data_IF_881983802209
#
_entry.id   IF_881983802209
#
_cell.length_a   1.000
_cell.length_b   1.000
_cell.length_c   1.000
_cell.angle_alpha   90.00
_cell.angle_beta   90.00
_cell.angle_gamma   90.00
#
_symmetry.space_group_name_H-M   'P 1'
#
loop_
_entity.id
_entity.type
_entity.pdbx_description
1 polymer ?
#
# COMPACT_ATOMS: atom_id res chain seq x y z
N UNK A 1 -10.48 -5.83 -23.90
CA UNK A 1 -9.70 -6.14 -23.08
C UNK A 1 -9.05 -5.08 -22.50
N UNK A 2 -8.03 -4.85 -23.24
CA UNK A 2 -7.20 -3.74 -23.14
C UNK A 2 -7.65 -2.20 -22.89
N UNK A 3 -8.44 -1.71 -23.88
CA UNK A 3 -9.26 -0.78 -23.40
C UNK A 3 -9.92 -0.82 -22.21
N UNK A 4 -10.67 -1.79 -21.50
CA UNK A 4 -10.79 -1.43 -20.03
C UNK A 4 -9.80 -1.81 -19.17
N UNK A 5 -8.71 -2.00 -19.21
CA UNK A 5 -7.21 -1.67 -18.28
C UNK A 5 -7.19 -0.03 -18.58
N UNK A 6 -6.89 0.00 -19.39
CA UNK A 6 -7.20 1.96 -20.04
C UNK A 6 -7.58 2.84 -19.55
N UNK A 7 -9.05 2.33 -19.55
CA UNK A 7 -10.65 2.97 -19.42
C UNK A 7 -10.39 3.34 -17.27
N UNK A 8 -10.29 2.00 -17.19
CA UNK A 8 -10.06 2.06 -15.48
C UNK A 8 -8.71 2.24 -15.00
N UNK A 9 -7.76 2.96 -15.86
CA UNK A 9 -6.62 3.50 -14.68
C UNK A 9 -7.09 5.22 -14.92
N UNK A 10 -7.51 5.31 -16.60
CA UNK A 10 -8.10 6.69 -16.52
C UNK A 10 -9.02 7.24 -15.33
N UNK A 11 -9.91 6.04 -14.99
CA UNK A 11 -11.14 6.54 -13.78
C UNK A 11 -10.52 6.32 -12.28
N UNK A 12 -9.72 5.38 -12.38
CA UNK A 12 -9.08 5.45 -10.55
C UNK A 12 -8.43 6.47 -10.68
N UNK A 13 -7.48 7.40 -11.44
CA UNK A 13 -6.42 9.08 -11.38
C UNK A 13 -8.11 9.93 -11.36
N UNK A 14 -9.10 9.36 -11.76
CA UNK A 14 -9.79 10.80 -11.75
C UNK A 14 -10.86 10.54 -10.34
N UNK A 15 -11.08 9.64 -9.69
CA UNK A 15 -10.98 9.35 -8.16
C UNK A 15 -10.21 9.50 -7.34
N UNK A 16 -9.16 9.01 -7.51
CA UNK A 16 -8.13 9.40 -6.22
C UNK A 16 -8.02 11.01 -6.62
N UNK A 17 -8.42 11.64 -6.75
CA UNK A 17 -8.22 13.10 -7.06
C UNK A 17 -9.11 13.72 -6.10
N UNK A 18 -10.17 12.86 -5.78
CA UNK A 18 -11.72 12.91 -4.83
C UNK A 18 -11.64 12.35 -3.69
N UNK A 19 -10.40 11.71 -3.37
CA UNK A 19 -10.76 10.87 -2.20
C UNK A 19 -10.43 11.13 -0.97
N UNK A 20 -11.62 10.52 -0.36
CA UNK A 20 -11.14 11.01 1.60
C UNK A 20 -11.02 9.81 1.83
N UNK A 21 -10.36 9.67 3.48
CA UNK A 21 -9.65 9.28 4.09
C UNK A 21 -10.90 9.08 5.34
N UNK A 22 -11.11 8.12 5.69
CA UNK A 22 -11.76 8.21 6.96
C UNK A 22 -11.15 7.26 8.27
N UNK A 23 -11.14 7.72 8.99
CA UNK A 23 -10.49 6.77 10.43
C UNK A 23 -11.07 5.45 10.34
N UNK A 24 -10.20 4.72 10.91
CA UNK A 24 -9.96 2.75 10.97
C UNK A 24 -9.84 2.94 12.30
N UNK A 25 -10.51 2.64 13.45
CA UNK A 25 -10.04 2.15 14.71
C UNK A 25 -9.91 1.16 14.42
N UNK A 26 -8.47 -0.11 14.27
CA UNK A 26 -8.11 -1.28 14.37
C UNK A 26 -6.90 -1.25 13.77
N UNK A 27 -6.31 -2.39 13.57
CA UNK A 27 -4.51 -2.56 13.56
C UNK A 27 -4.76 -3.16 11.96
N UNK A 28 -4.10 -2.58 11.54
CA UNK A 28 -3.68 -2.73 9.61
C UNK A 28 -2.06 -3.06 9.84
N UNK A 29 -1.89 -3.36 8.41
CA UNK A 29 -0.25 -4.20 8.18
C UNK A 29 -0.38 -3.34 6.70
N UNK A 30 0.91 -2.69 6.53
CA UNK A 30 1.78 -1.72 5.59
C UNK A 30 2.19 -2.34 5.02
N UNK A 31 2.94 -2.63 3.79
CA UNK A 31 3.81 -3.13 2.88
C UNK A 31 4.44 -1.72 2.15
N UNK A 32 5.27 -1.11 2.65
CA UNK A 32 6.14 0.21 1.80
C UNK A 32 7.22 -0.25 1.12
N UNK A 33 6.95 0.52 -0.25
CA UNK A 33 8.04 -0.11 -1.25
C UNK A 33 8.83 1.16 -1.17
N UNK A 34 9.77 1.41 -0.91
CA UNK A 34 10.69 2.08 -0.10
C UNK A 34 11.47 3.40 -1.23
N UNK A 35 11.75 2.72 -2.85
CA UNK A 35 12.14 3.49 -3.98
C UNK A 35 10.97 4.48 -4.44
N UNK A 36 9.98 4.73 -3.85
CA UNK A 36 9.08 5.98 -4.62
C UNK A 36 8.47 6.10 -3.45
N UNK A 37 9.41 5.85 -1.91
CA UNK A 37 8.61 6.42 -1.02
C UNK A 37 9.59 8.19 -1.04
N UNK A 38 8.41 9.34 -1.06
CA UNK A 38 8.72 10.66 -0.96
C UNK A 38 9.74 11.00 -0.02
N UNK A 39 10.37 11.74 -0.31
CA UNK A 39 11.87 11.74 0.69
C UNK A 39 11.59 12.61 1.89
N UNK A 40 11.59 13.05 3.17
CA UNK A 40 11.16 13.13 4.06
C UNK A 40 9.94 12.78 4.60
N UNK A 41 9.09 11.55 3.79
CA UNK A 41 7.32 11.68 4.38
C UNK A 41 7.66 10.32 4.73
N UNK A 42 7.18 10.35 6.32
CA UNK A 42 6.73 9.25 7.22
C UNK A 42 5.89 8.32 6.87
N UNK A 43 5.61 6.79 6.43
CA UNK A 43 4.43 5.99 6.31
C UNK A 43 3.52 6.50 7.93
N UNK A 44 4.27 6.26 9.01
CA UNK A 44 3.88 6.12 10.15
C UNK A 44 2.88 7.68 10.69
N UNK A 45 3.82 8.61 10.25
CA UNK A 45 3.13 10.39 10.03
C UNK A 45 1.92 10.55 9.74
N UNK A 46 1.98 9.81 8.16
CA UNK A 46 1.21 9.87 7.00
C UNK A 46 -0.26 9.01 7.83
N UNK A 47 -0.02 7.74 8.15
CA UNK A 47 -0.95 7.09 8.38
C UNK A 47 -2.30 7.49 9.58
N UNK A 48 -1.05 7.98 10.76
CA UNK A 48 -1.71 8.51 11.99
C UNK A 48 -3.08 8.70 12.45
N UNK A 49 -3.35 9.51 11.05
CA UNK A 49 -4.93 10.29 11.64
C UNK A 49 -5.50 9.36 11.57
N UNK A 50 -5.75 8.22 10.64
CA UNK A 50 -6.99 7.52 9.79
C UNK A 50 -6.70 6.05 10.43
N UNK A 51 -5.44 5.35 10.88
CA UNK A 51 -5.43 4.02 11.49
C UNK A 51 -4.89 4.08 12.95
N UNK A 52 -5.39 3.19 13.75
CA UNK A 52 -5.52 3.44 15.31
C UNK A 52 -3.72 2.33 15.47
N UNK A 53 -3.77 1.64 15.17
CA UNK A 53 -2.55 0.58 15.34
C UNK A 53 -2.13 -0.04 13.86
N UNK A 54 -0.53 0.17 13.42
CA UNK A 54 -0.11 -0.17 11.98
C UNK A 54 1.48 -0.94 12.05
N UNK A 55 1.48 -1.79 11.75
CA UNK A 55 2.56 -2.69 11.64
C UNK A 55 3.04 -2.20 10.08
N UNK A 56 4.47 -1.88 9.90
CA UNK A 56 4.80 -1.59 8.58
C UNK A 56 5.89 -2.38 8.45
N UNK A 57 6.25 -3.26 7.16
CA UNK A 57 7.00 -3.74 6.81
C UNK A 57 7.41 -2.91 5.18
N UNK A 58 8.94 -2.90 5.31
CA UNK A 58 9.47 -1.59 3.95
C UNK A 58 10.01 -2.94 2.88
N UNK A 59 9.88 -2.58 1.88
CA UNK A 59 10.44 -3.34 0.76
C UNK A 59 11.26 -2.58 -0.61
N UNK A 60 12.30 -2.69 -0.21
CA UNK A 60 13.56 -2.35 -1.90
C UNK A 60 12.81 -2.42 -3.10
N UNK A 61 11.72 -2.02 -3.39
CA UNK A 61 10.92 -2.16 -4.65
C UNK A 61 10.44 -0.86 -4.81
N UNK A 62 9.68 -0.27 -6.07
CA UNK A 62 8.97 0.78 -6.06
C UNK A 62 7.60 -0.08 -6.40
N UNK A 63 6.50 1.41 -6.67
CA UNK A 63 5.28 0.92 -6.11
C UNK A 63 4.64 0.05 -7.13
N UNK A 64 5.16 0.14 -8.37
CA UNK A 64 4.98 -0.81 -9.85
C UNK A 64 5.18 -1.98 -9.26
N UNK A 65 6.25 -2.58 -8.55
CA UNK A 65 6.83 -3.76 -8.37
C UNK A 65 6.13 -4.37 -6.64
N UNK A 66 5.65 -3.83 -6.31
CA UNK A 66 4.99 -4.07 -4.93
C UNK A 66 4.28 -5.00 -5.07
N UNK A 67 3.75 -5.77 -5.80
CA UNK A 67 2.86 -6.97 -6.07
C UNK A 67 3.40 -7.86 -7.41
N UNK A 68 4.34 -7.54 -7.24
CA UNK A 68 5.17 -8.60 -8.46
C UNK A 68 5.68 -10.13 -8.02
N UNK A 69 5.79 -11.18 -8.16
CA UNK A 69 6.17 -12.33 -7.78
C UNK A 69 7.77 -12.36 -7.04
N UNK A 70 8.25 -11.22 -7.69
CA UNK A 70 9.96 -11.07 -7.17
C UNK A 70 9.37 -10.84 -5.47
N UNK A 71 8.92 -9.33 -4.82
CA UNK A 71 8.25 -9.06 -4.09
C UNK A 71 7.97 -9.41 -2.75
N UNK A 72 6.66 -10.68 -3.70
CA UNK A 72 5.75 -12.00 -2.94
C UNK A 72 6.50 -12.74 -2.04
N UNK A 73 7.86 -13.15 -2.60
CA UNK A 73 8.85 -14.11 -1.88
C UNK A 73 9.11 -13.42 -0.62
N UNK A 74 8.93 -12.12 -0.14
CA UNK A 74 9.32 -11.56 1.12
C UNK A 74 8.15 -11.41 1.50
N UNK A 75 7.00 -10.86 0.71
CA UNK A 75 5.47 -10.39 1.48
C UNK A 75 4.63 -11.64 2.02
N UNK A 76 4.98 -12.99 0.84
CA UNK A 76 3.83 -13.68 1.15
C UNK A 76 4.16 -14.27 2.35
N UNK A 77 5.41 -15.06 2.54
CA UNK A 77 5.44 -15.18 4.55
C UNK A 77 4.86 -13.77 5.27
N UNK A 78 4.91 -12.72 5.09
CA UNK A 78 4.85 -12.34 6.43
C UNK A 78 3.42 -11.76 6.48
N UNK A 79 2.45 -12.36 5.35
CA UNK A 79 0.94 -12.05 5.19
C UNK A 79 1.05 -13.61 5.51
N UNK A 80 1.21 -14.73 5.28
CA UNK A 80 1.18 -15.75 6.03
C UNK A 80 0.95 -15.85 7.43
N UNK A 81 2.09 -15.14 7.89
CA UNK A 81 1.99 -15.03 9.49
C UNK A 81 1.72 -13.85 10.21
N UNK A 82 1.31 -13.57 9.53
CA UNK A 82 0.18 -12.46 10.17
C UNK A 82 -1.69 -12.94 10.38
N UNK A 83 -1.94 -13.66 9.24
CA UNK A 83 -3.16 -13.98 8.82
C UNK A 83 -3.48 -15.49 9.80
N UNK A 84 -2.39 -15.73 10.21
CA UNK A 84 -2.73 -17.49 11.06
C UNK A 84 -2.16 -17.30 12.64
N UNK A 85 -2.36 -15.49 13.20
CA UNK A 85 -2.59 -15.36 14.74
C UNK A 85 -3.59 -15.41 15.00
#
# INVERSE_FOLDING_TARGET
MFTTIEGNYADAVRLLTTAHSVPFDGKATLFVAERTLQEGMSPERAWSPWIAELDIYRQDCAHVDIISPGAFEKIGPIIRATLNR
#
